data_IF_868224922695
#
_entry.id   IF_868224922695
#
_cell.length_a   1.000
_cell.length_b   1.000
_cell.length_c   1.000
_cell.angle_alpha   90.00
_cell.angle_beta   90.00
_cell.angle_gamma   90.00
#
_symmetry.space_group_name_H-M   'P 1'
#
loop_
_entity.id
_entity.type
_entity.pdbx_description
1 polymer ?
#
# COMPACT_ATOMS: atom_id res chain seq x y z
N UNK A 1 -10.25 10.26 -20.25
CA UNK A 1 -11.72 8.95 -18.94
C UNK A 1 -12.52 8.94 -19.44
N UNK A 2 -13.64 7.85 -19.56
CA UNK A 2 -14.75 7.48 -19.53
C UNK A 2 -15.97 7.94 -18.71
N UNK A 3 -15.58 9.12 -17.95
CA UNK A 3 -16.88 9.20 -17.26
C UNK A 3 -17.92 10.09 -17.84
N UNK A 4 -18.79 10.25 -17.45
CA UNK A 4 -20.63 10.86 -17.76
C UNK A 4 -21.08 10.87 -16.82
N UNK A 5 -22.09 11.75 -17.01
CA UNK A 5 -23.41 12.61 -16.30
C UNK A 5 -23.65 11.40 -15.21
N UNK A 6 -23.51 10.07 -15.90
CA UNK A 6 -24.30 8.18 -14.45
C UNK A 6 -23.22 8.39 -14.04
N UNK A 7 -22.12 8.15 -14.41
CA UNK A 7 -20.92 8.02 -14.01
C UNK A 7 -19.63 8.28 -14.09
N UNK A 8 -19.89 9.38 -13.41
CA UNK A 8 -18.97 10.31 -12.80
C UNK A 8 -17.20 9.99 -13.23
N UNK A 9 -16.27 10.86 -13.61
CA UNK A 9 -14.65 9.96 -13.40
C UNK A 9 -13.84 11.03 -13.22
N UNK A 10 -13.21 10.89 -12.37
CA UNK A 10 -11.94 12.25 -12.02
C UNK A 10 -10.52 11.32 -11.63
N UNK A 11 -9.43 12.22 -11.99
CA UNK A 11 -8.45 11.88 -11.64
C UNK A 11 -7.89 12.57 -10.02
N UNK A 12 -7.36 11.84 -9.46
CA UNK A 12 -6.78 12.11 -7.97
C UNK A 12 -5.38 11.96 -7.94
N UNK A 13 -4.99 11.93 -6.78
CA UNK A 13 -3.47 12.53 -6.59
C UNK A 13 -2.45 11.74 -7.25
N UNK A 14 -1.55 12.66 -7.73
CA UNK A 14 -0.65 11.94 -8.57
C UNK A 14 0.69 11.32 -8.63
N UNK A 15 1.54 10.51 -8.42
CA UNK A 15 3.12 10.21 -8.38
C UNK A 15 3.75 11.26 -9.49
N UNK A 16 4.59 11.54 -9.63
CA UNK A 16 5.36 11.74 -10.29
C UNK A 16 7.12 11.29 -10.19
N UNK A 17 7.75 10.74 -11.10
CA UNK A 17 9.17 10.22 -11.47
C UNK A 17 10.05 10.75 -12.21
N UNK A 18 11.26 11.21 -11.70
CA UNK A 18 12.43 11.35 -12.39
C UNK A 18 13.04 10.18 -12.18
N UNK A 19 13.30 8.86 -13.09
CA UNK A 19 14.17 7.54 -12.99
C UNK A 19 15.35 8.28 -13.42
N UNK A 20 15.85 8.97 -14.07
CA UNK A 20 17.30 9.02 -14.51
C UNK A 20 17.95 10.35 -14.29
N UNK A 21 17.64 10.71 -13.10
CA UNK A 21 17.68 11.72 -11.82
C UNK A 21 18.53 13.05 -12.72
N UNK A 22 17.94 13.90 -13.73
CA UNK A 22 18.08 14.75 -14.41
C UNK A 22 17.22 16.26 -13.96
N UNK A 23 16.59 15.93 -13.20
CA UNK A 23 15.77 17.01 -12.70
C UNK A 23 13.89 17.32 -13.37
N UNK A 24 13.75 16.18 -14.24
CA UNK A 24 12.74 16.60 -15.03
C UNK A 24 11.67 15.18 -14.84
N UNK A 25 10.58 15.46 -15.22
CA UNK A 25 10.11 14.41 -14.70
C UNK A 25 9.84 13.05 -15.93
N UNK A 26 9.97 11.75 -15.97
CA UNK A 26 10.00 11.13 -16.70
C UNK A 26 8.41 10.12 -16.59
N UNK A 27 7.80 9.88 -15.75
CA UNK A 27 6.54 9.82 -15.81
C UNK A 27 5.71 9.61 -14.49
N UNK A 28 4.59 9.67 -14.80
CA UNK A 28 3.06 9.65 -13.95
C UNK A 28 2.28 9.34 -13.93
N UNK A 29 1.90 8.76 -12.45
CA UNK A 29 1.07 7.94 -12.12
C UNK A 29 0.06 8.18 -11.66
N UNK A 30 -1.32 8.20 -11.95
CA UNK A 30 -2.29 8.42 -10.83
C UNK A 30 -4.21 6.89 -11.36
N UNK A 31 -4.57 7.60 -10.15
CA UNK A 31 -5.80 6.58 -10.07
C UNK A 31 -6.82 7.64 -10.63
N UNK A 32 -8.07 6.89 -10.84
CA UNK A 32 -9.32 7.58 -11.37
C UNK A 32 -10.24 6.63 -10.36
N UNK A 33 -11.69 7.37 -10.55
CA UNK A 33 -12.67 6.84 -9.98
C UNK A 33 -13.41 5.48 -10.49
N UNK A 34 -13.03 5.56 -11.65
CA UNK A 34 -12.93 3.99 -12.36
C UNK A 34 -12.10 3.08 -12.05
N UNK A 35 -11.26 3.04 -11.23
CA UNK A 35 -10.10 1.95 -10.73
C UNK A 35 -9.29 1.87 -11.99
N UNK A 36 -9.34 2.90 -12.89
CA UNK A 36 -7.76 3.14 -13.92
C UNK A 36 -6.51 3.33 -12.96
N UNK A 37 -5.58 2.78 -13.08
CA UNK A 37 -4.31 3.20 -12.85
C UNK A 37 -3.69 4.05 -13.73
N UNK A 38 -3.58 4.79 -14.49
CA UNK A 38 -3.17 5.77 -15.59
C UNK A 38 -1.43 5.90 -15.65
N UNK A 39 -0.97 5.41 -16.64
CA UNK A 39 0.50 5.94 -17.13
C UNK A 39 0.67 6.98 -17.59
N UNK A 40 1.60 8.23 -17.59
CA UNK A 40 1.53 8.87 -18.41
C UNK A 40 3.35 9.22 -18.52
N UNK A 41 3.47 8.94 -20.00
CA UNK A 41 4.89 9.27 -20.12
C UNK A 41 5.22 10.49 -20.88
N UNK A 42 6.28 11.73 -19.88
CA UNK A 42 6.81 13.00 -19.83
C UNK A 42 8.19 13.22 -20.42
N UNK A 43 8.82 11.86 -21.10
CA UNK A 43 10.49 12.09 -21.65
C UNK A 43 10.14 12.58 -22.80
N UNK A 44 9.36 13.05 -23.52
CA UNK A 44 9.55 14.11 -24.32
C UNK A 44 9.88 15.52 -24.55
N UNK A 45 10.77 16.50 -24.84
CA UNK A 45 10.85 17.66 -24.65
C UNK A 45 9.93 18.61 -25.06
N UNK A 46 9.39 17.23 -25.77
CA UNK A 46 8.15 18.59 -26.70
C UNK A 46 6.79 18.44 -25.63
N UNK A 47 6.27 19.65 -25.27
CA UNK A 47 4.92 19.27 -24.49
C UNK A 47 3.78 18.59 -25.47
N UNK A 48 3.67 19.23 -26.62
CA UNK A 48 2.71 18.90 -27.39
C UNK A 48 2.51 17.40 -27.98
N UNK A 49 3.71 16.44 -27.64
CA UNK A 49 4.06 15.32 -27.51
C UNK A 49 2.94 14.28 -26.29
N UNK A 50 3.25 14.98 -25.00
CA UNK A 50 2.68 14.70 -24.08
C UNK A 50 1.05 14.62 -24.12
N UNK A 51 0.47 15.09 -25.20
CA UNK A 51 -1.14 14.91 -25.88
C UNK A 51 -1.31 13.98 -26.26
N UNK A 52 -0.37 13.34 -27.15
CA UNK A 52 -0.34 12.16 -27.73
C UNK A 52 -0.95 11.07 -26.29
N UNK A 53 -2.03 10.19 -27.73
CA UNK A 53 -2.75 8.82 -27.00
C UNK A 53 -1.47 7.39 -27.14
N UNK A 54 -0.47 7.86 -27.28
CA UNK A 54 0.48 6.74 -27.22
C UNK A 54 1.09 6.98 -26.11
N UNK A 55 1.32 8.69 -26.03
CA UNK A 55 2.16 8.90 -24.11
C UNK A 55 1.37 8.97 -22.86
N UNK A 56 0.23 8.25 -22.89
CA UNK A 56 -0.69 7.77 -22.07
C UNK A 56 -1.68 6.55 -22.08
N UNK A 57 -1.21 5.76 -20.89
CA UNK A 57 -2.01 4.68 -21.07
C UNK A 57 -2.84 4.56 -19.43
N UNK A 58 -3.46 3.31 -19.75
CA UNK A 58 -4.25 2.77 -18.68
C UNK A 58 -3.23 1.36 -18.33
N UNK A 59 -2.72 1.51 -17.30
CA UNK A 59 -1.66 0.30 -16.80
C UNK A 59 -2.20 -0.76 -16.01
N UNK A 60 -3.21 -0.33 -15.30
CA UNK A 60 -4.02 -1.71 -14.74
C UNK A 60 -5.70 -0.88 -14.46
N UNK A 61 -6.52 -1.67 -14.56
CA UNK A 61 -7.91 -1.71 -14.35
C UNK A 61 -8.40 -2.49 -12.89
N UNK A 62 -8.06 -1.75 -11.63
CA UNK A 62 -8.56 -2.46 -10.54
C UNK A 62 -9.92 -2.99 -10.62
N UNK A 63 -10.50 -4.25 -10.11
CA UNK A 63 -11.89 -4.88 -9.82
C UNK A 63 -11.79 -5.66 -8.76
N UNK A 64 -12.92 -6.03 -8.29
CA UNK A 64 -12.79 -6.89 -7.27
C UNK A 64 -13.28 -8.23 -8.26
N UNK A 65 -13.85 -9.51 -7.11
CA UNK A 65 -13.52 -10.63 -8.17
C UNK A 65 -15.59 -10.70 -8.62
N UNK A 66 -16.28 -10.13 -8.49
CA UNK A 66 -17.58 -9.69 -9.16
C UNK A 66 -17.21 -8.96 -10.47
N UNK A 67 -15.81 -8.07 -10.76
CA UNK A 67 -16.23 -7.50 -11.84
C UNK A 67 -16.55 -5.85 -11.42
N UNK A 68 -17.02 -5.86 -10.07
CA UNK A 68 -16.83 -4.10 -9.82
C UNK A 68 -15.97 -3.53 -9.72
N UNK A 69 -15.55 -2.32 -10.24
CA UNK A 69 -14.75 -1.28 -10.46
C UNK A 69 -14.51 -0.83 -9.18
N UNK A 70 -13.04 -0.84 -8.73
CA UNK A 70 -12.57 -0.21 -7.38
C UNK A 70 -11.98 0.73 -7.70
N UNK A 71 -12.50 2.14 -7.07
CA UNK A 71 -11.77 3.47 -7.06
C UNK A 71 -10.56 3.48 -6.47
N UNK A 72 -9.49 4.50 -7.53
CA UNK A 72 -8.20 4.61 -6.65
C UNK A 72 -8.02 6.12 -6.15
N UNK A 73 -8.30 6.25 -5.12
CA UNK A 73 -8.21 7.98 -4.32
C UNK A 73 -7.16 8.49 -3.89
N UNK A 74 -6.39 7.48 -3.70
CA UNK A 74 -4.75 7.46 -2.96
C UNK A 74 -3.59 7.74 -4.43
N UNK A 75 -2.05 8.88 -3.86
CA UNK A 75 -1.40 8.93 -4.61
C UNK A 75 -0.49 7.39 -4.76
N UNK A 76 -0.17 6.55 -6.41
CA UNK A 76 0.16 5.36 -5.75
C UNK A 76 1.40 5.99 -5.10
N UNK A 77 2.18 4.73 -4.54
CA UNK A 77 3.72 4.72 -4.67
C UNK A 77 4.64 4.03 -5.59
N UNK A 78 5.54 4.43 -6.20
CA UNK A 78 6.54 4.31 -7.06
C UNK A 78 7.85 3.71 -6.89
N UNK A 79 8.42 2.50 -6.71
CA UNK A 79 10.06 2.17 -6.24
C UNK A 79 10.56 1.29 -7.27
N UNK A 80 11.75 1.25 -7.36
CA UNK A 80 12.49 0.10 -8.21
C UNK A 80 12.86 -0.69 -7.12
N UNK A 81 12.48 -1.91 -7.48
CA UNK A 81 12.86 -3.01 -6.86
C UNK A 81 14.51 -3.51 -6.95
N UNK A 82 15.26 -3.34 -6.05
CA UNK A 82 16.52 -2.69 -5.53
C UNK A 82 17.40 -4.15 -6.13
N UNK A 83 16.61 -5.23 -6.36
CA UNK A 83 17.21 -6.87 -6.92
C UNK A 83 17.07 -7.06 -8.31
N UNK A 84 15.98 -6.44 -8.77
CA UNK A 84 15.56 -7.30 -9.79
C UNK A 84 15.33 -5.63 -11.16
N UNK A 85 15.31 -4.51 -10.42
CA UNK A 85 15.91 -3.22 -11.08
C UNK A 85 14.31 -2.73 -11.62
N UNK A 86 13.48 -3.78 -11.75
CA UNK A 86 12.30 -3.21 -12.07
C UNK A 86 11.44 -2.22 -11.24
N UNK A 87 10.75 -1.37 -11.96
CA UNK A 87 9.62 -0.94 -11.15
C UNK A 87 8.09 -1.21 -10.95
N UNK A 88 8.01 -0.79 -9.44
CA UNK A 88 6.72 -1.20 -9.05
C UNK A 88 5.93 -0.31 -8.97
N UNK A 89 4.50 -0.12 -8.89
CA UNK A 89 3.52 0.70 -9.28
C UNK A 89 2.33 -0.29 -7.58
N UNK A 90 2.48 0.84 -6.49
CA UNK A 90 1.91 0.06 -5.17
C UNK A 90 0.61 1.35 -4.92
N UNK A 91 -0.51 0.84 -4.41
CA UNK A 91 -2.16 1.71 -4.65
C UNK A 91 -3.11 0.64 -4.01
N UNK A 92 -3.54 1.12 -3.38
CA UNK A 92 -5.00 0.88 -2.47
C UNK A 92 -6.04 1.70 -3.18
N UNK A 93 -7.25 0.72 -2.92
CA UNK A 93 -8.14 1.04 -3.68
C UNK A 93 -9.60 1.31 -2.61
N UNK A 94 -9.89 2.43 -2.92
CA UNK A 94 -11.37 2.96 -2.40
C UNK A 94 -11.58 4.28 -2.92
N UNK A 95 -13.07 4.24 -2.37
CA UNK A 95 -12.87 5.86 -1.95
C UNK A 95 -13.83 6.08 -0.97
N UNK A 96 -13.82 7.49 -0.47
CA UNK A 96 -14.37 8.00 1.52
C UNK A 96 -14.89 9.44 1.00
N UNK A 97 -15.91 10.01 0.20
CA UNK A 97 -16.23 11.03 -0.47
C UNK A 97 -17.57 11.62 0.02
N UNK A 98 -17.98 10.32 0.23
CA UNK A 98 -19.81 11.07 0.30
C UNK A 98 -20.47 9.99 1.77
N UNK A 99 -21.54 10.38 1.80
CA UNK A 99 -22.39 9.50 3.09
C UNK A 99 -22.75 7.61 3.05
N UNK A 100 -23.01 7.53 1.06
CA UNK A 100 -22.89 6.73 0.99
C UNK A 100 -21.97 5.67 0.60
N UNK A 101 -20.37 6.22 1.15
CA UNK A 101 -19.40 5.02 1.09
C UNK A 101 -19.22 4.78 2.45
N UNK A 102 -19.92 5.44 3.45
CA UNK A 102 -19.65 4.72 4.61
C UNK A 102 -20.78 3.40 5.11
N UNK A 103 -21.37 3.33 4.46
CA UNK A 103 -22.17 1.45 4.50
C UNK A 103 -21.85 0.94 3.36
N UNK A 104 -20.46 1.43 2.17
CA UNK A 104 -20.46 0.83 1.44
C UNK A 104 -19.84 -0.32 1.81
N UNK A 105 -20.09 -1.93 1.68
CA UNK A 105 -18.69 -2.71 2.10
C UNK A 105 -18.33 -3.62 0.66
N UNK A 106 -18.36 -2.78 -0.38
CA UNK A 106 -17.59 -3.48 -1.54
C UNK A 106 -16.02 -3.89 -0.91
N UNK A 107 -15.76 -5.20 -1.35
CA UNK A 107 -14.64 -5.40 -1.63
C UNK A 107 -13.33 -4.84 -2.09
N UNK A 108 -12.82 -4.06 -1.07
CA UNK A 108 -11.28 -3.14 -1.65
C UNK A 108 -10.43 -4.56 -1.63
N UNK A 109 -9.21 -3.59 -2.19
CA UNK A 109 -8.38 -4.37 -2.59
C UNK A 109 -6.85 -3.19 -2.42
N UNK A 110 -5.43 -3.83 -1.91
CA UNK A 110 -4.27 -3.31 -1.89
C UNK A 110 -3.58 -3.91 -3.39
N UNK A 111 -2.84 -3.33 -4.31
CA UNK A 111 -2.24 -3.90 -5.49
C UNK A 111 -0.52 -3.31 -5.11
N UNK A 112 0.48 -4.25 -5.82
CA UNK A 112 1.46 -3.83 -6.69
C UNK A 112 1.80 -4.84 -7.74
N UNK A 113 1.90 -3.58 -8.63
CA UNK A 113 1.74 -3.94 -10.03
C UNK A 113 3.45 -3.78 -10.82
N UNK A 114 3.84 -4.41 -11.71
CA UNK A 114 5.00 -3.93 -12.27
C UNK A 114 4.75 -3.00 -13.14
N UNK A 115 5.68 -2.00 -13.20
CA UNK A 115 5.09 -1.46 -14.30
C UNK A 115 5.97 -1.62 -15.76
N UNK A 116 4.93 -1.68 -16.54
CA UNK A 116 4.76 -2.36 -18.39
C UNK A 116 4.63 -1.12 -19.41
N UNK A 117 5.15 -1.50 -20.40
CA UNK A 117 4.62 -1.07 -21.40
C UNK A 117 3.74 -1.29 -21.89
N UNK A 118 2.66 -2.40 -21.81
CA UNK A 118 1.46 -2.57 -22.17
C UNK A 118 0.48 -2.84 -20.97
N UNK A 119 -0.98 -2.58 -21.26
CA UNK A 119 -1.67 -2.39 -19.99
C UNK A 119 -1.85 -3.92 -19.85
N UNK A 120 -1.95 -4.12 -18.36
CA UNK A 120 -2.03 -5.34 -17.11
C UNK A 120 -3.21 -5.85 -17.06
N UNK A 121 -3.44 -6.86 -17.87
CA UNK A 121 -5.41 -7.57 -18.10
C UNK A 121 -5.91 -8.28 -17.06
N UNK A 122 -6.50 -7.73 -16.44
CA UNK A 122 -7.40 -8.64 -15.41
C UNK A 122 -6.43 -9.25 -14.38
N UNK A 123 -6.99 -9.49 -12.96
CA UNK A 123 -6.46 -10.04 -11.83
C UNK A 123 -5.87 -11.86 -11.75
N UNK A 124 -6.23 -12.45 -13.16
CA UNK A 124 -5.67 -13.48 -13.67
C UNK A 124 -4.00 -13.52 -14.38
N UNK A 125 -3.48 -11.60 -14.28
CA UNK A 125 -2.26 -11.63 -14.92
C UNK A 125 -1.33 -11.09 -12.92
N UNK A 126 -1.96 -10.87 -12.34
CA UNK A 126 -1.64 -10.70 -10.69
C UNK A 126 -1.60 -11.93 -10.06
N UNK A 127 -0.93 -12.41 -9.03
CA UNK A 127 -0.94 -13.40 -7.46
C UNK A 127 -1.84 -12.76 -6.89
N UNK A 128 -3.13 -13.61 -6.24
CA UNK A 128 -3.59 -13.28 -5.36
C UNK A 128 -2.69 -13.86 -4.00
N UNK A 129 -2.94 -13.01 -3.30
CA UNK A 129 -2.77 -12.81 -1.49
C UNK A 129 -3.38 -12.70 -0.63
N UNK A 130 -3.12 -12.90 0.45
CA UNK A 130 -4.25 -12.71 1.51
C UNK A 130 -4.17 -12.77 2.99
N UNK A 131 -4.98 -11.99 3.70
CA UNK A 131 -4.90 -11.91 5.15
C UNK A 131 -5.37 -13.43 5.86
N UNK A 132 -3.85 -14.30 6.42
CA UNK A 132 -4.01 -15.35 6.80
C UNK A 132 -5.09 -15.28 8.04
N UNK A 133 -4.74 -14.50 8.68
CA UNK A 133 -5.05 -14.73 10.13
C UNK A 133 -5.34 -13.10 10.99
N UNK A 134 -6.66 -13.49 11.90
CA UNK A 134 -6.41 -12.24 12.47
C UNK A 134 -6.36 -12.49 14.06
N UNK A 135 -5.56 -12.50 14.81
CA UNK A 135 -5.38 -12.54 16.40
C UNK A 135 -7.11 -11.81 17.18
N UNK A 136 -7.51 -12.99 17.50
CA UNK A 136 -8.86 -12.46 18.81
C UNK A 136 -8.98 -11.54 19.55
N UNK A 137 -7.76 -11.46 20.50
CA UNK A 137 -7.12 -10.81 21.17
C UNK A 137 -7.13 -9.26 21.11
N UNK A 138 -5.56 -9.21 19.91
CA UNK A 138 -5.42 -7.77 19.75
C UNK A 138 -5.87 -7.31 18.63
N UNK A 139 -6.49 -8.13 17.48
CA UNK A 139 -6.71 -7.42 16.57
C UNK A 139 -5.84 -7.78 15.48
N UNK A 140 -4.71 -7.64 15.79
CA UNK A 140 -3.31 -8.09 15.11
C UNK A 140 -3.98 -9.02 14.04
N UNK A 141 -3.01 -8.58 12.62
CA UNK A 141 -3.20 -9.54 11.56
C UNK A 141 -2.28 -10.37 11.27
N UNK A 142 -1.81 -11.01 10.52
CA UNK A 142 -0.48 -11.70 9.68
C UNK A 142 -1.44 -11.74 8.10
N UNK A 143 -0.05 -11.83 7.21
CA UNK A 143 -0.60 -11.83 6.00
C UNK A 143 0.16 -13.54 5.08
N UNK A 144 -0.53 -14.19 3.87
CA UNK A 144 0.17 -15.16 3.76
C UNK A 144 1.79 -15.75 4.11
N UNK A 145 2.26 -16.17 4.04
CA UNK A 145 3.69 -16.63 4.13
C UNK A 145 4.49 -16.25 3.11
N UNK A 146 5.80 -15.96 3.35
CA UNK A 146 6.53 -15.41 2.15
C UNK A 146 6.54 -16.28 0.89
N UNK A 147 6.62 -16.08 0.06
CA UNK A 147 6.65 -16.85 -1.36
C UNK A 147 6.79 -15.55 -2.19
N UNK A 148 7.91 -16.49 -3.34
CA UNK A 148 8.23 -15.53 -4.57
C UNK A 148 6.22 -15.68 -5.29
N UNK A 149 6.50 -14.93 -5.83
CA UNK A 149 5.61 -14.40 -7.21
C UNK A 149 5.79 -15.57 -7.91
N UNK A 150 4.69 -16.46 -8.89
CA UNK A 150 4.15 -17.29 -9.45
C UNK A 150 5.42 -16.58 -11.07
N UNK A 151 6.10 -17.92 -11.61
CA UNK A 151 6.70 -16.63 -12.99
C UNK A 151 5.41 -16.65 -14.03
N UNK A 152 5.58 -15.13 -14.58
CA UNK A 152 4.95 -14.78 -15.47
C UNK A 152 3.73 -13.74 -14.61
N UNK A 153 3.47 -13.49 -13.54
CA UNK A 153 2.57 -12.80 -12.51
C UNK A 153 3.35 -11.35 -12.77
N UNK A 154 2.70 -10.42 -13.09
CA UNK A 154 3.00 -9.13 -13.41
C UNK A 154 2.37 -8.20 -12.22
N UNK A 155 2.87 -9.32 -10.94
CA UNK A 155 2.10 -8.10 -9.48
C UNK A 155 1.67 -8.93 -8.76
N UNK A 156 0.90 -8.38 -7.88
CA UNK A 156 -0.27 -9.26 -6.66
C UNK A 156 -1.28 -8.12 -5.95
N UNK A 157 -2.00 -8.69 -5.84
CA UNK A 157 -3.21 -8.13 -5.07
C UNK A 157 -3.82 -8.70 -3.65
N UNK A 158 -4.61 -8.27 -2.94
CA UNK A 158 -5.03 -8.30 -1.29
C UNK A 158 -6.11 -8.17 -1.42
N UNK A 159 -6.92 -8.70 -0.97
CA UNK A 159 -8.70 -8.42 -0.51
C UNK A 159 -8.85 -7.91 0.47
N UNK A 160 -9.07 -6.91 1.10
CA UNK A 160 -9.41 -6.53 2.43
C UNK A 160 -10.49 -7.04 2.71
N UNK A 161 -10.27 -8.43 3.48
CA UNK A 161 -11.71 -8.81 3.66
C UNK A 161 -10.90 -10.01 4.92
N UNK A 162 -11.44 -10.49 6.23
CA UNK A 162 -11.37 -10.69 7.01
C UNK A 162 -11.25 -12.54 6.83
N UNK A 163 -10.33 -13.44 7.07
CA UNK A 163 -10.39 -14.41 6.92
C UNK A 163 -10.79 -15.77 7.95
N UNK A 164 -11.65 -16.58 7.50
CA UNK A 164 -10.82 -17.28 6.86
C UNK A 164 -11.44 -16.96 5.17
N UNK A 165 -10.30 -17.52 4.22
CA UNK A 165 -10.51 -16.68 2.83
C UNK A 165 -10.67 -18.11 1.74
N UNK A 166 -11.41 -18.80 0.92
CA UNK A 166 -12.54 -17.88 0.32
C UNK A 166 -13.84 -18.26 0.90
N UNK A 167 -14.88 -17.27 1.23
CA UNK A 167 -14.74 -16.32 0.97
C UNK A 167 -14.16 -14.57 1.16
N UNK A 168 -13.98 -15.17 2.64
CA UNK A 168 -13.68 -14.09 3.69
C UNK A 168 -15.05 -13.22 4.31
N UNK A 169 -14.73 -12.50 4.88
CA UNK A 169 -15.89 -11.30 5.18
C UNK A 169 -15.69 -9.91 5.04
N UNK A 170 -15.90 -9.44 4.11
CA UNK A 170 -15.88 -7.91 3.97
C UNK A 170 -16.68 -6.91 4.91
N UNK A 171 -15.85 -6.33 5.50
CA UNK A 171 -16.22 -4.97 6.64
C UNK A 171 -16.28 -3.90 5.96
N UNK A 172 -16.09 -3.83 4.45
CA UNK A 172 -15.84 -2.01 4.45
C UNK A 172 -14.53 -1.37 4.41
N UNK A 173 -13.59 -1.93 4.32
CA UNK A 173 -11.99 -2.21 4.73
C UNK A 173 -11.80 -1.43 3.21
N UNK A 174 -10.74 -0.24 3.03
CA UNK A 174 -10.93 0.68 1.95
C UNK A 174 -9.07 1.48 2.63
N UNK A 175 -8.64 1.55 1.12
CA UNK A 175 -7.41 2.08 1.29
C UNK A 175 -7.59 3.86 0.96
N UNK A 176 -7.43 5.04 1.56
CA UNK A 176 -7.68 5.73 0.98
C UNK A 176 -6.38 6.95 1.29
N UNK A 177 -5.33 6.17 2.11
CA UNK A 177 -4.40 6.95 2.06
C UNK A 177 -2.80 6.27 1.41
N UNK A 178 -1.82 7.62 1.06
CA UNK A 178 -1.19 7.07 0.13
C UNK A 178 0.02 5.99 0.62
N UNK A 179 0.23 5.23 0.20
CA UNK A 179 0.89 3.94 0.27
C UNK A 179 2.63 4.24 0.35
N UNK A 180 3.28 3.72 0.99
CA UNK A 180 4.24 4.14 1.12
C UNK A 180 6.05 2.59 1.38
N UNK A 181 6.82 3.10 0.43
CA UNK A 181 7.40 2.03 0.40
C UNK A 181 8.96 2.20 1.20
N UNK A 182 9.22 1.67 1.72
CA UNK A 182 10.88 1.70 2.92
C UNK A 182 11.52 0.83 3.15
N UNK A 183 12.53 0.85 2.61
CA UNK A 183 13.56 -0.65 2.76
C UNK A 183 12.76 -1.95 2.01
N UNK A 184 12.24 -1.89 1.21
CA UNK A 184 11.64 -3.28 0.94
C UNK A 184 10.09 -3.50 1.32
N UNK A 185 9.75 -2.59 2.30
CA UNK A 185 8.24 -3.12 3.13
C UNK A 185 7.20 -2.01 2.79
N UNK A 186 6.45 -2.49 2.33
CA UNK A 186 5.15 -1.38 2.25
C UNK A 186 4.41 -1.58 2.96
N UNK A 187 4.45 0.11 3.46
CA UNK A 187 3.71 0.13 4.73
C UNK A 187 2.13 1.13 4.01
N UNK A 188 1.16 0.95 4.71
CA UNK A 188 -0.10 1.58 4.15
C UNK A 188 -1.24 1.60 5.34
N UNK A 189 -1.46 2.48 5.59
CA UNK A 189 -3.14 2.34 6.40
C UNK A 189 -4.59 1.91 5.72
N UNK A 190 -5.20 1.27 6.19
CA UNK A 190 -6.30 1.09 5.50
C UNK A 190 -7.24 1.41 6.96
N UNK A 191 -8.60 2.16 6.45
CA UNK A 191 -9.63 2.51 7.22
C UNK A 191 -11.14 1.19 7.30
N UNK A 192 -12.02 1.10 7.86
CA UNK A 192 -13.11 0.77 8.00
C UNK A 192 -14.08 1.57 9.18
N UNK A 193 -15.04 2.49 7.97
CA UNK A 193 -15.82 3.32 8.42
C UNK A 193 -16.88 2.83 9.60
N UNK A 194 -17.31 3.52 10.10
CA UNK A 194 -18.28 2.79 11.11
C UNK A 194 -19.79 3.50 10.79
N UNK A 195 -20.71 2.53 10.86
CA UNK A 195 -22.08 3.48 10.40
C UNK A 195 -22.72 3.49 11.66
N UNK A 196 -21.83 3.34 12.80
CA UNK A 196 -22.64 3.97 14.09
C UNK A 196 -22.68 5.42 14.22
N UNK A 197 -23.92 6.81 14.40
CA UNK A 197 -23.45 7.69 14.54
C UNK A 197 -23.15 7.95 15.86
N UNK A 198 -22.94 6.97 16.60
CA UNK A 198 -22.43 7.43 18.20
C UNK A 198 -21.00 6.86 18.60
N UNK A 199 -20.33 6.17 17.27
CA UNK A 199 -19.16 5.90 17.36
C UNK A 199 -18.95 6.72 16.22
N UNK A 200 -18.28 7.89 15.55
CA UNK A 200 -18.23 7.83 14.37
C UNK A 200 -16.39 7.79 13.94
N UNK A 201 -15.79 7.48 15.08
CA UNK A 201 -14.12 7.28 14.83
C UNK A 201 -13.90 5.83 13.94
N UNK A 202 -14.47 4.99 13.41
CA UNK A 202 -14.75 3.50 12.58
C UNK A 202 -13.59 3.00 13.14
N UNK A 203 -12.83 1.98 12.20
CA UNK A 203 -11.04 1.17 12.95
C UNK A 203 -10.71 1.44 11.92
N UNK A 204 -9.28 0.64 11.68
CA UNK A 204 -8.26 0.79 10.32
C UNK A 204 -7.28 -0.37 11.11
N UNK A 205 -6.50 -0.16 9.95
CA UNK A 205 -4.93 -1.14 10.38
C UNK A 205 -3.97 -0.22 10.21
N UNK A 206 -2.59 -0.71 10.58
CA UNK A 206 -1.35 0.10 9.84
C UNK A 206 -0.86 -1.43 9.24
N UNK A 207 -0.72 -1.55 7.76
CA UNK A 207 -0.28 -3.20 7.26
C UNK A 207 0.98 -2.35 7.06
N UNK A 208 1.76 -3.71 7.34
CA UNK A 208 3.20 -3.89 6.84
C UNK A 208 3.63 -5.06 6.45
N UNK A 209 4.20 -4.72 5.04
CA UNK A 209 4.19 -6.47 4.21
C UNK A 209 5.49 -6.72 3.01
N UNK A 210 6.07 -7.47 2.82
CA UNK A 210 6.94 -7.58 1.57
C UNK A 210 6.17 -6.91 0.50
N UNK A 211 6.74 -5.56 -0.01
CA UNK A 211 6.33 -5.06 -1.41
C UNK A 211 6.48 -5.30 -2.27
N UNK A 212 7.58 -6.49 -2.90
CA UNK A 212 7.49 -7.18 -3.95
C UNK A 212 7.03 -8.37 -3.99
N UNK A 213 6.54 -8.94 -2.90
CA UNK A 213 6.17 -10.29 -3.13
C UNK A 213 4.31 -10.28 -2.32
N UNK A 214 3.86 -9.18 -1.91
CA UNK A 214 3.00 -9.36 -0.97
C UNK A 214 2.45 -9.85 -0.09
N UNK A 215 3.43 -10.37 0.50
CA UNK A 215 3.56 -11.52 1.44
C UNK A 215 4.19 -10.98 2.91
N UNK A 216 3.87 -11.63 3.93
CA UNK A 216 4.60 -11.79 5.27
C UNK A 216 6.04 -11.52 5.32
N UNK A 217 6.57 -10.42 6.23
CA UNK A 217 7.84 -9.90 6.30
C UNK A 217 8.34 -11.89 6.94
N UNK A 218 9.83 -11.31 6.82
CA UNK A 218 10.62 -12.53 8.06
C UNK A 218 10.29 -12.37 9.03
N UNK A 219 10.18 -11.45 9.85
CA UNK A 219 10.05 -11.02 11.26
C UNK A 219 9.35 -10.02 11.01
N UNK A 220 8.26 -9.40 12.14
CA UNK A 220 7.49 -8.89 12.48
C UNK A 220 7.97 -7.29 12.35
N UNK A 221 7.46 -6.10 11.68
CA UNK A 221 8.07 -4.70 11.74
C UNK A 221 7.63 -3.81 13.14
N UNK A 222 6.39 -4.90 13.88
CA UNK A 222 5.89 -3.93 15.01
C UNK A 222 6.77 -4.92 16.18
N UNK A 223 6.76 -4.15 17.15
CA UNK A 223 6.58 -4.11 18.33
C UNK A 223 5.58 -3.92 19.43
N UNK A 224 4.80 -4.90 20.17
CA UNK A 224 3.40 -4.95 20.20
C UNK A 224 3.16 -4.96 21.91
N UNK A 225 4.20 -5.38 22.34
CA UNK A 225 4.31 -5.76 23.79
C UNK A 225 5.35 -4.85 24.68
N UNK A 226 6.17 -4.12 23.83
CA UNK A 226 7.28 -3.14 23.67
C UNK A 226 8.81 -3.56 24.51
N UNK A 227 9.36 -4.88 24.20
CA UNK A 227 10.11 -5.35 25.01
C UNK A 227 11.32 -5.31 24.47
N UNK A 228 11.54 -4.48 22.80
CA UNK A 228 11.86 -4.78 21.83
C UNK A 228 12.75 -5.42 20.68
N UNK A 229 12.29 -6.73 21.43
CA UNK A 229 12.30 -7.69 20.42
C UNK A 229 11.40 -7.78 19.22
N UNK A 230 11.40 -8.09 18.16
CA UNK A 230 10.41 -8.38 17.11
C UNK A 230 10.06 -9.93 16.14
N UNK A 231 10.73 -10.70 17.22
CA UNK A 231 11.12 -12.04 16.56
C UNK A 231 9.47 -12.89 17.08
N UNK A 232 9.15 -12.54 17.99
CA UNK A 232 8.07 -13.01 19.17
C UNK A 232 6.99 -12.88 18.79
N UNK A 233 6.74 -11.26 18.09
CA UNK A 233 5.51 -10.59 17.47
C UNK A 233 4.88 -11.69 16.35
N UNK A 234 4.22 -12.75 16.81
CA UNK A 234 3.78 -14.18 16.06
C UNK A 234 2.03 -14.07 16.33
N UNK A 235 1.88 -14.29 15.21
CA UNK A 235 0.32 -15.49 15.16
C UNK A 235 0.35 -16.38 14.78
N UNK A 236 -0.41 -17.58 15.20
CA UNK A 236 -0.66 -19.01 15.06
C UNK A 236 -1.85 -19.44 15.26
N UNK A 237 -2.38 -19.74 13.96
CA UNK A 237 -3.80 -20.04 13.53
C UNK A 237 -3.69 -21.31 12.71
N UNK A 238 -4.43 -22.21 12.85
CA UNK A 238 -4.34 -23.40 12.02
C UNK A 238 -3.26 -24.13 12.22
N UNK A 239 -2.42 -23.88 12.99
CA UNK A 239 -1.07 -24.69 12.79
C UNK A 239 0.07 -24.33 12.04
N UNK A 240 -0.42 -22.88 12.06
CA UNK A 240 0.75 -21.94 11.14
C UNK A 240 0.75 -20.58 12.11
N UNK A 241 2.04 -20.39 11.97
CA UNK A 241 2.85 -19.40 12.61
C UNK A 241 3.65 -18.48 12.04
N UNK A 242 3.02 -16.90 11.83
CA UNK A 242 3.39 -15.93 10.69
C UNK A 242 3.42 -14.76 11.57
N UNK A 243 4.58 -13.80 11.14
CA UNK A 243 4.72 -12.53 11.48
C UNK A 243 3.62 -11.98 11.94
N UNK A 244 3.30 -10.64 12.76
CA UNK A 244 2.23 -9.88 12.65
C UNK A 244 2.66 -8.68 11.81
N UNK A 245 1.65 -8.65 10.08
CA UNK A 245 2.09 -7.81 9.58
C UNK A 245 1.37 -6.64 9.78
N UNK A 246 0.08 -6.54 10.31
CA UNK A 246 -0.84 -5.97 10.73
C UNK A 246 -1.64 -5.34 12.14
N UNK A 247 -1.11 -3.95 12.69
CA UNK A 247 -2.01 -3.88 13.82
C UNK A 247 -3.14 -2.96 13.73
N UNK A 248 -4.05 -3.33 14.51
CA UNK A 248 -5.23 -2.90 14.73
C UNK A 248 -5.47 -1.19 15.55
N UNK A 249 -5.79 -0.40 14.52
CA UNK A 249 -6.11 0.73 15.00
C UNK A 249 -7.33 1.49 15.72
N UNK A 250 -7.24 2.47 16.97
CA UNK A 250 -8.61 2.50 17.67
C UNK A 250 -9.48 3.26 16.99
N UNK A 251 -9.22 3.91 15.55
CA UNK A 251 -10.18 4.70 14.89
C UNK A 251 -9.68 4.35 13.42
N UNK A 252 -10.04 5.68 12.20
CA UNK A 252 -9.76 5.78 10.74
C UNK A 252 -8.40 6.15 11.30
N UNK A 253 -7.10 5.56 10.40
CA UNK A 253 -6.11 6.32 10.16
C UNK A 253 -5.36 6.53 9.15
N UNK A 254 -5.01 8.07 9.23
CA UNK A 254 -4.16 8.75 8.21
C UNK A 254 -2.89 8.25 7.52
N UNK A 255 -2.03 8.95 6.47
CA UNK A 255 -1.08 8.48 6.53
C UNK A 255 -0.42 8.66 7.57
N UNK A 256 0.54 7.02 8.02
CA UNK A 256 2.06 7.31 8.66
C UNK A 256 2.72 7.78 8.56
N UNK A 257 3.61 8.59 9.76
CA UNK A 257 4.48 9.82 9.48
C UNK A 257 5.86 8.55 10.02
N UNK A 258 6.65 7.87 9.21
CA UNK A 258 7.63 7.37 9.64
C UNK A 258 8.91 7.83 10.22
N UNK A 259 9.21 7.37 11.34
CA UNK A 259 10.69 8.05 11.96
C UNK A 259 11.14 7.23 12.58
N UNK A 260 12.71 7.33 11.54
CA UNK A 260 13.82 6.40 11.66
C UNK A 260 14.49 6.92 13.22
N UNK A 261 14.50 6.00 14.02
CA UNK A 261 15.27 6.44 15.12
C UNK A 261 16.84 6.47 14.73
N UNK A 262 17.79 7.88 14.75
CA UNK A 262 18.92 7.92 14.84
C UNK A 262 19.55 8.11 16.25
N UNK A 263 19.11 6.89 17.22
CA UNK A 263 19.74 7.52 18.84
C UNK A 263 20.82 6.50 18.50
N UNK A 264 22.06 7.93 18.90
CA UNK A 264 23.28 6.98 19.43
C UNK A 264 23.06 7.74 21.26
N UNK A 265 22.82 6.33 21.67
CA UNK A 265 22.67 6.16 23.02
C UNK A 265 21.75 4.71 23.47
N UNK A 266 22.25 3.88 23.84
CA UNK A 266 22.31 2.82 24.74
C UNK A 266 21.20 2.29 24.73
N UNK A 267 20.36 1.31 24.10
CA UNK A 267 19.37 0.30 23.81
C UNK A 267 18.54 0.44 23.03
N UNK A 268 18.52 -0.88 22.03
CA UNK A 268 17.62 -0.88 21.01
C UNK A 268 16.92 0.48 20.12
N UNK A 269 17.79 0.48 18.98
CA UNK A 269 17.48 1.70 17.95
C UNK A 269 16.21 1.04 17.23
N UNK A 270 15.65 1.55 18.03
CA UNK A 270 14.35 1.06 16.83
C UNK A 270 13.27 2.66 16.58
N UNK A 271 12.50 2.62 15.38
CA UNK A 271 11.48 3.63 14.74
C UNK A 271 10.21 3.31 15.57
N UNK A 272 8.91 4.36 15.01
CA UNK A 272 8.45 4.73 15.18
C UNK A 272 7.61 5.26 13.78
N UNK A 273 5.96 4.75 13.68
CA UNK A 273 4.87 4.94 12.68
C UNK A 273 3.70 5.48 13.42
N UNK A 274 4.06 6.97 13.33
CA UNK A 274 2.61 7.28 13.92
C UNK A 274 1.83 8.08 12.99
N UNK A 275 0.14 7.70 13.55
CA UNK A 275 -0.52 7.99 12.49
C UNK A 275 -1.78 8.64 13.19
N UNK A 276 -2.34 9.54 12.95
CA UNK A 276 -3.37 10.68 13.16
C UNK A 276 -4.65 9.51 13.00
N UNK A 277 -5.54 9.67 14.04
CA UNK A 277 -7.43 8.56 13.87
C UNK A 277 -8.06 9.59 14.19
N UNK A 278 -9.29 9.02 14.06
CA UNK A 278 -10.29 9.90 13.73
C UNK A 278 -11.05 10.66 14.82
N UNK A 279 -10.22 9.94 16.01
CA UNK A 279 -10.98 10.68 17.35
C UNK A 279 -10.30 11.65 17.46
N UNK A 280 -9.06 12.39 16.86
CA UNK A 280 -8.25 13.60 17.11
C UNK A 280 -6.85 12.93 18.28
N UNK A 281 -6.60 11.61 17.95
CA UNK A 281 -5.62 10.71 18.55
C UNK A 281 -4.59 10.68 17.84
N UNK A 282 -3.86 10.44 18.27
CA UNK A 282 -2.21 10.16 17.40
C UNK A 282 -2.21 8.71 18.02
N UNK A 283 -1.73 7.18 17.83
CA UNK A 283 -1.68 6.30 17.55
C UNK A 283 -0.33 6.21 16.89
N UNK A 284 0.82 5.91 18.04
CA UNK A 284 2.43 5.43 17.60
C UNK A 284 2.86 3.99 17.76
N UNK A 285 2.84 3.33 16.65
CA UNK A 285 3.90 1.47 16.86
C UNK A 285 4.99 1.86 16.97
N UNK A 286 5.81 1.32 17.88
CA UNK A 286 7.21 1.03 17.83
C UNK A 286 7.52 0.29 16.86
N UNK A 287 8.64 0.43 15.67
CA UNK A 287 8.97 -0.60 15.12
C UNK A 287 10.52 -0.70 14.93
N UNK A 288 10.90 -1.73 14.23
CA UNK A 288 12.51 -2.31 14.11
C UNK A 288 12.96 -1.34 13.31
N UNK A 289 14.57 -1.16 13.21
CA UNK A 289 15.21 -0.46 12.21
C UNK A 289 15.30 -0.72 11.08
N UNK A 290 14.46 0.39 10.49
CA UNK A 290 14.31 -0.16 8.90
C UNK A 290 15.43 0.04 8.38
N UNK A 291 17.02 -0.67 7.55
CA UNK A 291 17.82 0.05 7.23
C UNK A 291 17.56 0.30 5.77
N UNK A 292 17.95 1.18 4.92
CA UNK A 292 17.94 1.44 3.74
C UNK A 292 19.31 0.71 3.12
N UNK A 293 18.97 -0.65 2.38
CA UNK A 293 19.85 -1.28 1.28
C UNK A 293 20.56 -0.44 0.71
N UNK A 294 21.69 0.57 0.55
CA UNK A 294 22.29 1.48 -0.69
C UNK A 294 23.57 2.35 -0.27
N UNK A 295 24.09 3.04 -1.05
CA UNK A 295 25.26 4.15 -1.04
C UNK A 295 24.44 5.34 0.13
N UNK A 296 24.66 5.07 1.51
CA UNK A 296 24.50 5.85 1.98
C UNK A 296 25.00 7.33 2.82
N UNK A 297 26.36 7.53 1.34
CA UNK A 297 27.30 8.43 2.24
C UNK A 297 27.56 8.96 0.46
N UNK A 298 27.47 10.82 0.23
CA UNK A 298 28.46 11.54 -0.61
C UNK A 298 29.09 11.77 -0.09
N UNK A 299 30.25 11.72 -1.04
CA UNK A 299 31.78 12.54 -0.63
C UNK A 299 31.85 13.93 -2.45
N UNK A 300 31.76 14.65 -1.93
CA UNK A 300 32.48 15.72 -2.20
C UNK A 300 34.02 15.86 -2.69
N UNK A 301 34.22 15.27 -4.30
CA UNK A 301 34.99 15.77 -4.67
C UNK A 301 35.67 16.98 -5.11
N UNK A 302 36.18 18.27 -4.17
CA UNK A 302 37.29 18.98 -4.79
C UNK A 302 37.61 18.58 -5.57
N UNK A 303 37.66 19.31 -6.97
CA UNK A 303 38.57 19.54 -7.75
C UNK A 303 39.77 20.58 -7.32
N UNK A 304 40.96 20.39 -7.53
CA UNK A 304 41.75 21.91 -6.98
C UNK A 304 42.33 22.17 -8.63
#
# INVERSE_FOLDING_TARGET
GGGNGTTPNGMYAATIRDLDGNGTADYVYAGDLLGNLWKFDLRSSSSSAWTNASNRMVLYTAVNDGGQRQPITSAPSVVRDPNTFELWVFFGTARFLNEDDVVNVQVQSLYGVKDSATTITGRGALQRRVISSVDATTGARAFEASSALTAGRQGWYIDLVDPPYPPGTARGERVVSDPQVVAGILIVSSVIPSRDPCLPGGSGYLNALDAFTGTSLSTSLFDLDGDGEFTDELITSGGTTLPVGSVSLGGMGTQGAIFTGGGSGGGGGGGQICVNISDATVACERIREMRRVGRVSWREIIRD
#
